data_IF_444555441428
#
_entry.id   IF_444555441428
#
_cell.length_a   1.000
_cell.length_b   1.000
_cell.length_c   1.000
_cell.angle_alpha   90.00
_cell.angle_beta   90.00
_cell.angle_gamma   90.00
#
_symmetry.space_group_name_H-M   'P 1'
#
loop_
_entity.id
_entity.type
_entity.pdbx_description
1 polymer ?
#
# COMPACT_ATOMS: atom_id res chain seq x y z
N UNK A 1 44.63 32.48 -8.40
CA UNK A 1 43.65 33.17 -7.49
C UNK A 1 42.20 32.74 -8.48
N UNK A 2 41.94 33.79 -9.78
CA UNK A 2 40.61 33.57 -10.45
C UNK A 2 40.08 31.72 -10.63
N UNK A 3 41.06 30.64 -10.84
CA UNK A 3 40.77 29.44 -10.75
C UNK A 3 39.79 28.72 -9.56
N UNK A 4 40.55 29.17 -8.35
CA UNK A 4 40.16 28.82 -7.38
C UNK A 4 38.36 29.47 -6.96
N UNK A 5 37.93 30.69 -7.24
CA UNK A 5 36.68 31.09 -7.18
C UNK A 5 36.08 30.60 -8.05
N UNK A 6 36.18 30.16 -9.54
CA UNK A 6 35.54 29.33 -10.63
C UNK A 6 35.54 28.38 -10.15
N UNK A 7 36.10 27.50 -9.36
CA UNK A 7 35.37 25.93 -8.62
C UNK A 7 34.73 25.93 -7.95
N UNK A 8 34.76 26.89 -7.08
CA UNK A 8 33.50 27.32 -5.76
C UNK A 8 32.30 27.77 -5.98
N UNK A 9 32.12 28.28 -7.18
CA UNK A 9 30.74 28.90 -7.63
C UNK A 9 30.42 27.79 -8.65
N UNK A 10 31.10 26.69 -9.39
CA UNK A 10 30.86 25.28 -9.72
C UNK A 10 29.89 24.56 -9.05
N UNK A 11 30.83 24.73 -7.60
CA UNK A 11 30.26 23.55 -6.24
C UNK A 11 29.24 24.08 -6.13
N UNK A 12 28.91 25.25 -5.91
CA UNK A 12 27.46 25.81 -5.38
C UNK A 12 26.49 26.30 -6.21
N UNK A 13 26.81 25.86 -7.73
CA UNK A 13 25.58 25.74 -8.72
C UNK A 13 24.94 24.42 -8.52
N UNK A 14 26.22 23.24 -8.89
CA UNK A 14 25.61 22.00 -8.55
C UNK A 14 24.78 21.51 -7.51
N UNK A 15 25.12 22.23 -6.31
CA UNK A 15 24.87 21.86 -5.16
C UNK A 15 23.31 22.19 -4.86
N UNK A 16 23.39 23.89 -5.30
CA UNK A 16 21.89 24.69 -5.42
C UNK A 16 20.66 23.59 -6.70
N UNK A 17 21.67 23.43 -7.57
CA UNK A 17 20.85 22.75 -8.75
C UNK A 17 20.09 20.97 -8.30
N UNK A 18 20.88 20.28 -7.51
CA UNK A 18 20.71 19.02 -6.71
C UNK A 18 19.45 19.52 -5.88
N UNK A 19 19.57 20.58 -5.00
CA UNK A 19 18.22 21.05 -3.87
C UNK A 19 17.17 20.95 -5.04
N UNK A 20 17.51 21.85 -5.57
CA UNK A 20 15.90 22.71 -6.77
C UNK A 20 15.39 20.85 -7.59
N UNK A 21 16.60 20.00 -8.00
CA UNK A 21 15.98 18.71 -8.96
C UNK A 21 15.42 17.65 -7.36
N UNK A 22 16.07 17.97 -6.56
CA UNK A 22 15.95 16.88 -5.22
C UNK A 22 13.34 17.49 -4.59
N UNK A 23 14.08 18.65 -4.67
CA UNK A 23 12.73 19.49 -4.39
C UNK A 23 11.37 19.58 -5.90
N UNK A 24 11.90 19.64 -6.92
CA UNK A 24 10.79 19.88 -8.05
C UNK A 24 11.39 18.01 -8.49
N UNK A 25 11.56 17.32 -7.99
CA UNK A 25 11.58 15.99 -8.24
C UNK A 25 9.82 15.81 -7.46
N UNK A 26 9.28 15.61 -8.90
CA UNK A 26 7.71 15.34 -8.48
C UNK A 26 7.35 14.06 -7.81
N UNK A 27 7.18 14.26 -6.34
CA UNK A 27 6.30 13.31 -5.75
C UNK A 27 5.82 12.46 -6.84
N UNK A 28 6.17 10.48 -6.87
CA UNK A 28 5.47 10.09 -7.49
C UNK A 28 3.77 10.30 -7.31
N UNK A 29 3.26 10.34 -7.96
CA UNK A 29 2.18 11.05 -7.90
C UNK A 29 1.23 9.74 -7.91
N UNK A 30 0.78 9.11 -6.84
CA UNK A 30 -0.66 8.94 -6.16
C UNK A 30 -1.53 9.73 -6.45
N UNK A 31 -2.71 9.53 -7.29
CA UNK A 31 -3.27 10.28 -8.08
C UNK A 31 -3.95 11.21 -6.66
N UNK A 32 -4.20 12.78 -6.90
CA UNK A 32 -4.32 14.03 -6.66
C UNK A 32 -5.95 13.86 -6.34
N UNK A 33 -6.07 12.98 -4.95
CA UNK A 33 -7.68 13.55 -4.69
C UNK A 33 -7.80 12.36 -3.54
N UNK A 34 -7.23 11.02 -3.17
CA UNK A 34 -8.02 10.68 -2.29
C UNK A 34 -6.60 9.94 -1.37
N UNK A 35 -7.18 9.68 0.02
CA UNK A 35 -6.15 9.22 1.04
C UNK A 35 -5.67 7.70 0.82
N UNK A 36 -4.64 7.04 0.90
CA UNK A 36 -4.35 5.70 0.85
C UNK A 36 -5.53 5.15 1.72
N UNK A 37 -5.82 3.76 1.69
CA UNK A 37 -6.60 2.48 2.05
C UNK A 37 -5.68 1.44 2.74
N UNK A 38 -5.94 1.30 3.74
CA UNK A 38 -5.17 -0.42 4.02
C UNK A 38 -6.44 -1.68 4.36
N UNK A 39 -7.04 -2.48 3.28
CA UNK A 39 -7.14 -3.76 3.52
C UNK A 39 -7.37 -4.80 4.31
N UNK A 40 -8.59 -4.84 4.89
CA UNK A 40 -8.53 -6.07 5.55
C UNK A 40 -8.72 -7.28 5.22
N UNK A 41 -8.72 -8.56 6.27
CA UNK A 41 -8.94 -9.46 5.66
C UNK A 41 -10.22 -9.87 5.86
N UNK A 42 -11.50 -9.67 6.15
CA UNK A 42 -12.39 -9.34 6.32
C UNK A 42 -13.39 -8.98 5.01
N UNK A 43 -12.81 -7.75 4.33
CA UNK A 43 -13.14 -7.43 3.30
C UNK A 43 -13.03 -7.96 2.01
N UNK A 44 -11.87 -8.53 2.18
CA UNK A 44 -11.41 -9.90 1.05
C UNK A 44 -12.09 -11.02 0.70
N UNK A 45 -11.85 -11.36 2.05
CA UNK A 45 -12.92 -12.41 2.08
C UNK A 45 -14.59 -12.42 2.00
N UNK A 46 -15.32 -11.02 2.13
CA UNK A 46 -16.14 -10.84 1.10
C UNK A 46 -16.64 -10.80 0.04
N UNK A 47 -15.49 -9.94 -0.32
CA UNK A 47 -15.20 -10.09 -2.67
C UNK A 47 -16.50 -8.50 -2.87
N UNK A 48 -16.99 -8.04 -2.27
CA UNK A 48 -17.48 -7.07 -2.99
C UNK A 48 -16.96 -5.83 -2.92
N UNK A 49 -15.51 -5.93 -2.42
CA UNK A 49 -14.54 -4.77 -2.68
C UNK A 49 -14.05 -4.72 -4.12
N UNK A 50 -14.06 -5.80 -5.12
CA UNK A 50 -13.54 -5.71 -6.31
C UNK A 50 -14.88 -4.98 -7.52
N UNK A 51 -15.80 -5.42 -6.81
CA UNK A 51 -17.10 -4.70 -7.55
C UNK A 51 -16.89 -3.24 -7.12
N UNK A 52 -16.65 -2.31 -6.26
CA UNK A 52 -16.94 -1.60 -5.82
C UNK A 52 -15.72 -1.03 -6.60
N UNK A 53 -14.32 -1.81 -6.86
CA UNK A 53 -13.25 -1.33 -7.51
C UNK A 53 -12.86 -1.39 -9.60
N UNK A 54 -13.99 -2.09 -9.60
CA UNK A 54 -14.55 -2.07 -10.71
C UNK A 54 -15.28 -0.58 -11.36
N UNK A 55 -16.19 -0.06 -10.18
CA UNK A 55 -17.27 1.26 -10.69
C UNK A 55 -16.68 2.05 -10.90
N UNK A 56 -15.25 2.13 -9.92
CA UNK A 56 -14.36 3.27 -10.18
C UNK A 56 -14.46 3.75 -8.58
N UNK A 57 -15.46 3.43 -7.43
CA UNK A 57 -15.15 4.41 -6.53
C UNK A 57 -14.46 3.87 -5.47
N UNK A 58 -13.92 2.92 -5.23
CA UNK A 58 -12.43 3.20 -4.75
C UNK A 58 -11.19 4.48 -5.00
N UNK A 59 -11.43 5.21 -4.34
CA UNK A 59 -10.72 6.10 -5.21
C UNK A 59 -9.28 6.28 -4.01
N UNK A 60 -8.08 6.22 -4.70
CA UNK A 60 -6.28 6.42 -3.94
C UNK A 60 -6.15 5.28 -3.83
N UNK A 61 -4.98 5.00 -3.13
CA UNK A 61 -4.37 4.11 -3.43
C UNK A 61 -4.27 2.77 -2.79
N UNK A 62 -5.10 1.70 -2.94
CA UNK A 62 -5.23 0.62 -2.29
C UNK A 62 -3.84 -0.18 -1.83
N UNK A 63 -4.00 -0.03 -0.58
CA UNK A 63 -2.66 -0.96 0.62
C UNK A 63 -3.00 -1.95 0.94
N UNK A 64 -2.64 -3.38 0.12
CA UNK A 64 -2.96 -4.87 1.03
C UNK A 64 -1.70 -5.19 1.92
N UNK A 65 -1.25 -5.26 3.21
CA UNK A 65 -0.20 -5.63 3.89
C UNK A 65 -0.54 -7.15 3.68
N UNK A 66 0.89 -7.65 3.94
CA UNK A 66 1.64 -9.19 3.67
C UNK A 66 0.93 -9.58 4.94
N UNK A 67 0.55 -9.25 6.36
CA UNK A 67 0.33 -9.98 7.20
C UNK A 67 -0.88 -10.30 6.81
N UNK A 68 -1.80 -9.77 6.10
CA UNK A 68 -3.44 -9.50 5.39
C UNK A 68 -3.24 -11.15 4.98
N UNK A 69 -2.67 -11.49 4.16
CA UNK A 69 -1.67 -12.16 2.98
C UNK A 69 -1.63 -13.56 3.33
N UNK A 70 -0.92 -13.56 4.74
CA UNK A 70 -0.26 -14.47 5.47
C UNK A 70 -1.27 -15.00 6.75
N UNK A 71 -2.18 -14.01 6.54
CA UNK A 71 -3.92 -15.16 7.69
C UNK A 71 -4.29 -15.00 6.77
N UNK A 72 -4.48 -14.77 5.02
CA UNK A 72 -5.62 -15.60 4.24
C UNK A 72 -4.97 -16.88 4.25
N UNK A 73 -3.69 -17.32 3.93
CA UNK A 73 -3.37 -18.36 3.90
C UNK A 73 -3.34 -18.79 4.67
N UNK A 74 -3.14 -18.86 5.58
CA UNK A 74 -3.37 -19.83 7.51
C UNK A 74 -4.76 -20.02 7.56
N UNK A 75 -5.84 -19.70 7.13
CA UNK A 75 -6.86 -19.67 7.03
C UNK A 75 -7.43 -20.64 6.23
N UNK A 76 -7.33 -20.21 4.65
CA UNK A 76 -7.05 -21.40 3.43
C UNK A 76 -6.24 -22.84 3.80
N UNK A 77 -5.51 -22.88 4.71
CA UNK A 77 -4.60 -24.26 5.10
C UNK A 77 -5.40 -24.93 6.16
N UNK A 78 -6.81 -24.00 7.41
CA UNK A 78 -7.39 -24.37 7.90
C UNK A 78 -8.10 -25.66 8.06
N UNK A 79 -8.26 -26.01 9.22
CA UNK A 79 -9.26 -27.40 9.66
C UNK A 79 -10.82 -27.00 8.89
N UNK A 80 -11.05 -25.65 9.12
CA UNK A 80 -12.79 -24.92 8.99
C UNK A 80 -12.94 -25.11 7.20
N UNK A 81 -13.73 -25.42 7.24
CA UNK A 81 -13.89 -25.95 5.35
C UNK A 81 -14.62 -24.78 5.11
N UNK A 82 -15.25 -24.06 5.94
CA UNK A 82 -16.17 -22.92 5.41
C UNK A 82 -15.45 -21.92 5.05
N UNK A 83 -14.49 -21.21 6.40
CA UNK A 83 -13.00 -20.86 6.40
C UNK A 83 -12.62 -20.53 5.08
N UNK A 84 -11.72 -22.12 4.85
CA UNK A 84 -10.63 -22.07 4.00
C UNK A 84 -11.18 -22.03 2.52
N UNK A 85 -12.83 -22.34 2.29
CA UNK A 85 -12.97 -21.83 0.88
C UNK A 85 -13.14 -19.95 0.94
N UNK A 86 -13.30 -19.49 1.61
CA UNK A 86 -13.51 -18.07 1.75
C UNK A 86 -12.16 -17.72 1.75
N UNK A 87 -11.38 -17.98 2.40
CA UNK A 87 -9.79 -17.37 2.11
C UNK A 87 -9.55 -17.70 0.77
N UNK A 88 -9.27 -19.03 0.78
CA UNK A 88 -9.09 -19.29 -1.05
C UNK A 88 -9.78 -18.12 -1.88
N UNK A 89 -11.34 -17.75 -1.51
CA UNK A 89 -11.64 -16.81 -2.65
C UNK A 89 -11.27 -15.34 -2.20
N UNK A 90 -11.03 -14.92 -0.82
CA UNK A 90 -10.20 -13.82 -0.51
C UNK A 90 -8.45 -13.52 -1.55
N UNK A 91 -8.22 -14.70 -1.84
CA UNK A 91 -6.70 -14.59 -2.39
C UNK A 91 -6.90 -14.09 -3.45
N UNK A 92 -8.21 -15.04 -4.23
CA UNK A 92 -8.01 -14.71 -6.05
C UNK A 92 -9.20 -13.04 -6.06
N UNK A 93 -9.64 -12.46 -5.10
CA UNK A 93 -10.17 -10.75 -4.94
C UNK A 93 -8.55 -10.21 -4.80
N UNK A 94 -7.70 -10.77 -4.16
CA UNK A 94 -6.37 -9.44 -3.79
C UNK A 94 -5.96 -10.06 -5.53
N UNK A 95 -5.82 -11.22 -5.98
CA UNK A 95 -5.37 -11.12 -7.86
C UNK A 95 -6.08 -10.12 -8.75
N UNK A 96 -7.55 -10.31 -8.35
CA UNK A 96 -8.49 -9.42 -9.28
C UNK A 96 -8.29 -7.78 -9.03
N UNK A 97 -8.15 -7.24 -7.82
CA UNK A 97 -8.02 -5.88 -7.10
C UNK A 97 -6.32 -5.38 -7.85
N UNK A 98 -5.58 -6.59 -7.75
CA UNK A 98 -4.55 -6.04 -8.13
C UNK A 98 -4.64 -5.46 -9.97
N UNK A 99 -4.95 -6.66 -10.89
CA UNK A 99 -5.20 -6.60 -11.84
C UNK A 99 -6.23 -5.40 -12.59
N UNK A 100 -7.35 -4.97 -11.48
CA UNK A 100 -8.41 -3.95 -11.56
C UNK A 100 -7.63 -2.55 -11.50
N UNK A 101 -7.05 -2.38 -10.57
CA UNK A 101 -6.22 -1.27 -9.91
C UNK A 101 -4.83 -0.82 -10.17
N UNK A 102 -3.87 -1.45 -10.43
CA UNK A 102 -2.84 -1.60 -11.77
C UNK A 102 -1.77 -0.37 -10.59
N UNK A 103 -1.46 0.43 -11.27
CA UNK A 103 -0.65 1.22 -9.96
C UNK A 103 -1.22 1.58 -8.84
N UNK A 104 -2.60 2.12 -8.52
CA UNK A 104 -3.69 1.73 -7.69
C UNK A 104 -3.29 1.26 -6.36
N UNK A 105 -3.27 -0.06 -6.65
CA UNK A 105 -2.82 -1.59 -6.39
C UNK A 105 -1.30 -1.27 -5.06
N UNK A 106 -0.99 -1.81 -3.96
CA UNK A 106 -0.16 -2.17 -3.49
C UNK A 106 0.12 -2.78 -2.56
N UNK A 107 1.11 -3.54 -2.70
CA UNK A 107 1.30 -5.17 -1.81
C UNK A 107 2.71 -4.40 -0.59
N UNK A 108 2.33 -4.04 0.65
CA UNK A 108 2.81 -3.30 1.95
C UNK A 108 3.47 -4.05 2.42
N UNK A 109 4.74 -3.97 2.41
CA UNK A 109 5.42 -5.31 3.72
C UNK A 109 5.28 -4.49 4.67
N UNK A 110 4.82 -4.83 5.75
CA UNK A 110 4.85 -4.86 7.31
C UNK A 110 5.33 -5.54 7.96
N UNK A 111 6.29 -6.66 7.92
CA UNK A 111 6.75 -7.09 8.77
C UNK A 111 6.21 -8.44 9.79
N UNK A 112 6.33 -9.66 8.84
CA UNK A 112 5.26 -10.37 9.42
C UNK A 112 5.44 -10.97 10.88
N UNK A 113 6.34 -10.65 12.08
CA UNK A 113 6.50 -10.84 13.30
C UNK A 113 5.66 -10.03 13.81
N UNK A 114 4.02 -10.54 13.74
CA UNK A 114 3.08 -9.66 14.62
C UNK A 114 2.30 -10.91 15.33
N UNK A 115 3.18 -10.94 16.64
CA UNK A 115 2.76 -11.58 17.94
C UNK A 115 1.32 -11.50 18.18
N UNK A 116 1.03 -10.01 17.72
CA UNK A 116 -0.45 -9.59 18.35
C UNK A 116 -1.32 -9.53 17.27
N UNK A 117 -1.16 -10.57 16.18
CA UNK A 117 -2.44 -10.58 15.31
C UNK A 117 -2.55 -10.00 13.99
N UNK A 118 -2.85 -9.80 13.12
CA UNK A 118 -3.20 -8.43 12.08
C UNK A 118 -4.04 -7.48 12.96
N UNK A 119 -5.17 -7.85 13.23
CA UNK A 119 -6.29 -6.52 13.70
C UNK A 119 -5.03 -5.67 14.43
N UNK A 120 -4.69 -6.12 15.30
CA UNK A 120 -3.60 -4.96 15.87
C UNK A 120 -2.43 -4.44 15.14
N UNK A 121 -2.06 -5.50 14.25
CA UNK A 121 -1.11 -4.32 12.77
C UNK A 121 -1.75 -3.47 12.33
N UNK A 122 -2.86 -3.92 11.49
CA UNK A 122 -3.72 -3.06 10.77
C UNK A 122 -3.38 -1.28 11.30
N UNK A 123 -4.17 -1.64 13.13
CA UNK A 123 -4.73 -0.30 13.86
C UNK A 123 -3.14 0.43 13.65
N UNK A 124 -2.02 -0.62 14.09
CA UNK A 124 -1.16 0.34 13.97
C UNK A 124 -0.54 0.96 12.88
N UNK A 125 -0.27 0.25 11.76
CA UNK A 125 -0.24 0.61 10.47
C UNK A 125 -0.90 1.96 10.19
N UNK A 126 -2.50 1.53 10.18
CA UNK A 126 -3.39 3.01 10.21
C UNK A 126 -2.85 3.97 10.78
N UNK A 127 -2.45 4.20 11.46
CA UNK A 127 -2.29 5.54 12.95
C UNK A 127 -0.66 5.78 12.33
N UNK A 128 0.35 4.92 11.70
CA UNK A 128 1.43 5.33 11.58
C UNK A 128 1.86 5.91 9.72
N UNK A 129 0.65 5.47 9.27
CA UNK A 129 0.42 6.44 7.87
C UNK A 129 -0.35 7.09 7.58
N UNK A 130 -1.31 7.50 8.50
CA UNK A 130 -2.76 7.74 8.80
C UNK A 130 -3.46 7.92 7.69
N UNK A 131 -3.78 6.78 7.72
CA UNK A 131 -4.71 5.88 6.36
C UNK A 131 -6.36 5.57 6.98
N UNK A 132 -7.23 5.37 6.57
CA UNK A 132 -8.50 4.32 6.68
C UNK A 132 -7.95 3.00 6.46
N UNK A 133 -8.95 2.15 7.20
CA UNK A 133 -8.87 0.64 7.29
C UNK A 133 -10.56 0.48 6.52
N UNK A 134 -10.15 -0.82 5.52
CA UNK A 134 -11.42 -0.74 4.78
C UNK A 134 -11.62 -2.44 5.40
N UNK A 135 -12.37 -2.59 6.47
CA UNK A 135 -12.98 -3.82 6.93
C UNK A 135 -14.53 -3.82 7.20
N UNK A 136 -14.85 -5.70 7.48
CA UNK A 136 -16.28 -5.86 7.04
C UNK A 136 -16.85 -6.25 8.05
#
# INVERSE_FOLDING_TARGET
MKDFYGLIIIIMLLGLAAEVYFLAKPRRNSSVGAAPILVDTSVLMDGRVTELAKTGFLLGKIIVPRSVLTELQLLADGADHDKRERARFGMDVVKELKDILKSSFELYDDNIRVPEGVDSRLLKLAKEMDVAVLTA
#
